data_IF_834641998199
#
_entry.id   IF_834641998199
#
_cell.length_a   1.000
_cell.length_b   1.000
_cell.length_c   1.000
_cell.angle_alpha   90.00
_cell.angle_beta   90.00
_cell.angle_gamma   90.00
#
_symmetry.space_group_name_H-M   'P 1'
#
loop_
_entity.id
_entity.type
_entity.pdbx_description
1 polymer ?
#
# COMPACT_ATOMS: atom_id res chain seq x y z
N UNK A 1 -11.08 1.73 11.30
CA UNK A 1 -10.19 1.74 10.41
C UNK A 1 -9.26 2.89 10.16
N UNK A 2 -8.08 2.92 9.49
CA UNK A 2 -7.17 3.98 9.42
C UNK A 2 -6.98 3.77 7.67
N UNK A 3 -7.14 4.39 6.87
CA UNK A 3 -6.66 4.61 5.17
C UNK A 3 -6.55 5.89 5.13
N UNK A 4 -5.34 5.89 4.05
CA UNK A 4 -4.88 6.54 3.26
C UNK A 4 -5.02 5.90 1.50
N UNK A 5 -5.90 6.86 0.42
CA UNK A 5 -6.05 6.39 -0.48
C UNK A 5 -4.67 7.18 -1.67
N UNK A 6 -3.90 6.83 -2.49
CA UNK A 6 -2.99 7.16 -3.64
C UNK A 6 -3.72 8.04 -4.55
N UNK A 7 -4.27 9.50 -4.53
CA UNK A 7 -4.87 10.02 -5.81
C UNK A 7 -4.53 10.81 -6.25
N UNK A 8 -4.71 11.46 -7.13
CA UNK A 8 -4.03 12.60 -8.21
C UNK A 8 -2.86 11.87 -9.00
N UNK A 9 -2.74 10.59 -9.11
CA UNK A 9 -1.66 10.17 -9.71
C UNK A 9 -1.46 9.13 -11.03
N UNK A 10 -0.45 9.35 -11.30
CA UNK A 10 0.21 8.60 -12.38
C UNK A 10 -0.70 7.43 -12.77
N UNK A 11 -1.05 6.53 -11.91
CA UNK A 11 -1.33 4.93 -12.19
C UNK A 11 -2.52 4.62 -13.24
N UNK A 12 -3.17 6.04 -13.72
CA UNK A 12 -4.23 5.78 -14.46
C UNK A 12 -3.89 5.60 -15.84
N UNK A 13 -2.49 5.90 -16.38
CA UNK A 13 -1.31 6.19 -17.12
C UNK A 13 -0.54 5.17 -17.66
N UNK A 14 -0.73 3.85 -16.34
CA UNK A 14 0.19 3.16 -16.29
C UNK A 14 -0.29 1.86 -17.47
N UNK A 15 0.29 1.46 -18.55
CA UNK A 15 0.20 0.56 -19.07
C UNK A 15 -0.18 -0.71 -18.82
N UNK A 16 -0.97 -1.70 -19.20
CA UNK A 16 -0.79 -3.20 -18.89
C UNK A 16 -0.09 -3.92 -18.21
N UNK A 17 1.02 -3.91 -19.22
CA UNK A 17 2.57 -4.27 -19.09
C UNK A 17 3.26 -3.55 -18.06
N UNK A 18 2.90 -2.84 -17.74
CA UNK A 18 3.42 -1.99 -16.74
C UNK A 18 3.89 -2.17 -15.42
N UNK A 19 2.49 -3.02 -14.49
CA UNK A 19 1.93 -3.23 -13.64
C UNK A 19 2.82 -4.32 -12.83
N UNK A 20 4.17 -4.59 -13.43
CA UNK A 20 4.92 -5.28 -12.45
C UNK A 20 6.48 -4.23 -11.92
N UNK A 21 6.10 -3.07 -12.89
CA UNK A 21 7.19 -1.84 -12.78
C UNK A 21 6.60 -1.28 -11.13
N UNK A 22 5.09 -1.17 -11.21
CA UNK A 22 4.08 -0.52 -10.17
C UNK A 22 4.50 -1.17 -8.67
N UNK A 23 4.31 -2.61 -8.85
CA UNK A 23 4.75 -3.75 -7.66
C UNK A 23 6.02 -3.50 -7.49
N UNK A 24 7.27 -3.15 -8.41
CA UNK A 24 8.54 -2.74 -8.07
C UNK A 24 8.51 -1.44 -7.13
N UNK A 25 8.18 -0.84 -7.87
CA UNK A 25 8.22 0.27 -6.99
C UNK A 25 7.60 0.68 -5.30
N UNK A 26 6.65 -0.33 -5.41
CA UNK A 26 5.30 -0.49 -4.21
C UNK A 26 6.79 -1.20 -3.23
N UNK A 27 7.10 -2.46 -3.45
CA UNK A 27 8.35 -2.98 -3.24
C UNK A 27 9.32 -2.19 -2.46
N UNK A 28 10.32 -1.12 -3.62
CA UNK A 28 11.05 -0.67 -3.36
C UNK A 28 10.78 0.16 -1.93
N UNK A 29 9.73 0.82 -2.04
CA UNK A 29 8.82 1.90 -0.49
C UNK A 29 8.78 0.55 0.48
N UNK A 30 8.49 -0.30 0.04
CA UNK A 30 8.33 -1.46 1.48
C UNK A 30 9.56 -1.63 2.11
N UNK A 31 10.72 -1.64 1.10
CA UNK A 31 12.26 -1.86 1.72
C UNK A 31 12.83 -0.52 2.21
N UNK A 32 12.05 0.44 2.15
CA UNK A 32 12.74 1.89 2.33
C UNK A 32 12.65 2.17 3.94
N UNK A 33 10.68 1.33 3.98
CA UNK A 33 10.44 1.42 5.51
C UNK A 33 11.07 0.10 6.35
N UNK A 34 11.68 -0.42 5.95
CA UNK A 34 12.42 -1.81 6.58
C UNK A 34 11.54 -2.60 6.87
N UNK A 35 10.07 -2.72 6.42
CA UNK A 35 9.21 -3.55 7.08
C UNK A 35 9.00 -5.24 5.64
N UNK A 36 8.58 -6.36 6.56
CA UNK A 36 8.98 -7.35 6.31
C UNK A 36 7.37 -7.28 5.53
N UNK A 37 7.69 -8.16 4.14
CA UNK A 37 6.23 -8.95 3.62
C UNK A 37 5.90 -10.00 4.03
N UNK A 38 4.92 -10.48 5.27
CA UNK A 38 4.77 -11.54 5.06
C UNK A 38 3.73 -12.27 4.41
N UNK A 39 2.51 -11.58 3.94
CA UNK A 39 2.50 -12.11 2.89
C UNK A 39 1.87 -11.33 1.66
N UNK A 40 2.33 -11.75 0.46
CA UNK A 40 1.15 -11.29 -1.13
C UNK A 40 0.23 -12.16 -1.85
N UNK A 41 -0.49 -11.48 -1.72
CA UNK A 41 -2.05 -12.16 -2.30
C UNK A 41 -2.76 -11.81 -3.10
N UNK A 42 -4.22 -12.07 -3.76
CA UNK A 42 -4.59 -11.75 -4.51
C UNK A 42 -6.60 -11.49 -3.38
N UNK A 43 -6.81 -10.19 -3.23
CA UNK A 43 -8.40 -10.37 -2.69
C UNK A 43 -9.23 -10.88 -3.73
N UNK A 44 -10.00 -11.71 -3.38
CA UNK A 44 -10.78 -12.52 -3.59
C UNK A 44 -12.16 -11.75 -4.51
N UNK A 45 -12.74 -10.23 -3.58
CA UNK A 45 -13.24 -9.58 -4.48
C UNK A 45 -12.60 -8.76 -5.14
N UNK A 46 -11.53 -8.64 -5.37
CA UNK A 46 -11.02 -7.41 -5.52
C UNK A 46 -9.86 -8.23 -7.03
N UNK A 47 -10.62 -9.01 -8.26
CA UNK A 47 -9.77 -9.98 -9.15
C UNK A 47 -8.34 -8.98 -9.35
N UNK A 48 -7.38 -9.52 -9.61
CA UNK A 48 -6.28 -9.16 -9.94
C UNK A 48 -5.88 -7.75 -9.14
N UNK A 49 -6.24 -7.65 -8.09
CA UNK A 49 -5.50 -6.47 -7.32
C UNK A 49 -3.96 -7.86 -6.77
N UNK A 50 -3.21 -6.53 -6.42
CA UNK A 50 -1.96 -7.24 -5.59
C UNK A 50 -1.76 -6.67 -4.18
N UNK A 51 -2.17 -7.22 -3.13
CA UNK A 51 -2.15 -7.18 -1.79
C UNK A 51 -1.21 -7.74 -0.77
N UNK A 52 -0.94 -6.96 0.03
CA UNK A 52 0.21 -7.04 0.82
C UNK A 52 0.18 -6.83 2.10
N UNK A 53 0.32 -8.19 3.06
CA UNK A 53 0.48 -8.13 4.92
C UNK A 53 2.00 -7.69 5.13
N UNK A 54 2.39 -6.62 6.03
CA UNK A 54 3.47 -5.86 5.85
C UNK A 54 3.89 -5.92 7.42
N UNK A 55 4.91 -6.26 7.94
CA UNK A 55 5.06 -6.19 9.46
C UNK A 55 6.35 -5.32 9.72
N UNK A 56 6.24 -4.82 11.05
CA UNK A 56 7.28 -4.30 11.06
C UNK A 56 8.70 -5.59 12.23
N UNK A 57 9.33 -6.57 12.28
CA UNK A 57 10.24 -7.61 12.50
C UNK A 57 8.84 -8.53 13.24
N UNK A 58 8.78 -8.17 14.62
CA UNK A 58 8.30 -9.78 15.50
C UNK A 58 7.07 -8.69 15.92
N UNK A 59 6.80 -7.60 15.73
CA UNK A 59 5.89 -6.61 16.72
C UNK A 59 4.38 -6.89 16.34
N UNK A 60 3.47 -6.53 17.10
CA UNK A 60 2.24 -7.42 16.83
C UNK A 60 1.76 -6.23 16.12
N UNK A 61 0.81 -6.55 14.99
CA UNK A 61 -0.38 -5.27 14.07
C UNK A 61 0.17 -5.65 12.57
N UNK A 62 -0.15 -5.10 11.78
CA UNK A 62 -0.03 -5.46 10.53
C UNK A 62 -0.45 -3.99 10.12
N UNK A 63 0.41 -4.02 8.55
CA UNK A 63 0.36 -2.68 7.59
C UNK A 63 -0.10 -3.57 6.45
N UNK A 64 -1.28 -3.03 5.71
CA UNK A 64 -2.18 -3.53 4.52
C UNK A 64 -1.98 -2.59 3.23
N UNK A 65 -1.85 -3.31 2.44
CA UNK A 65 -1.51 -2.09 0.86
C UNK A 65 -2.00 -2.99 -0.42
N UNK A 66 -2.85 -2.43 -0.97
CA UNK A 66 -3.68 -3.44 -1.88
C UNK A 66 -3.47 -2.12 -3.00
N UNK A 67 -3.31 -2.67 -4.20
CA UNK A 67 -3.07 -2.12 -5.74
C UNK A 67 -3.87 -2.82 -6.42
N UNK A 68 -4.81 -2.19 -6.94
CA UNK A 68 -5.78 -2.82 -7.80
C UNK A 68 -5.71 -1.97 -9.09
N UNK A 69 -5.28 -2.38 -10.12
CA UNK A 69 -4.46 -2.26 -11.55
C UNK A 69 -5.59 -1.97 -12.66
N UNK A 70 -6.73 -2.97 -12.51
CA UNK A 70 -8.43 -2.73 -12.78
C UNK A 70 -9.03 -1.29 -12.65
N UNK A 71 -8.73 -0.45 -11.86
CA UNK A 71 -9.06 0.53 -10.91
C UNK A 71 -8.10 1.41 -10.93
N UNK A 72 -6.78 1.51 -11.26
CA UNK A 72 -6.13 2.50 -10.65
C UNK A 72 -6.09 3.07 -9.70
N UNK A 73 -6.27 2.13 -8.73
CA UNK A 73 -6.16 2.32 -7.25
C UNK A 73 -5.13 1.77 -6.04
N UNK A 74 -4.47 2.37 -5.97
CA UNK A 74 -3.75 1.90 -4.21
C UNK A 74 -3.96 2.60 -3.53
N UNK A 75 -3.98 1.96 -2.35
CA UNK A 75 -4.26 2.05 -0.54
C UNK A 75 -2.90 1.78 -0.29
N UNK A 76 -3.17 2.23 1.06
CA UNK A 76 -2.98 1.62 2.56
C UNK A 76 -3.78 1.56 3.50
N UNK A 77 -3.75 0.94 4.39
CA UNK A 77 -4.93 0.88 5.68
C UNK A 77 -4.52 -0.08 6.89
N UNK A 78 -5.23 0.27 7.96
CA UNK A 78 -5.06 -1.00 8.74
C UNK A 78 -6.46 -1.33 9.31
N UNK A 79 -6.46 -2.33 9.73
CA UNK A 79 -7.55 -3.11 10.24
C UNK A 79 -7.99 -2.48 12.04
N UNK A 80 -8.97 -1.89 12.69
CA UNK A 80 -8.63 -2.06 13.41
C UNK A 80 -8.46 -3.42 14.70
N UNK A 81 -8.78 -4.22 14.84
CA UNK A 81 -8.22 -5.49 14.76
C UNK A 81 -6.55 -5.79 14.97
N UNK A 82 -5.87 -4.90 13.63
CA UNK A 82 -4.75 -5.10 13.15
C UNK A 82 -3.66 -4.00 13.75
N UNK A 83 -4.30 -3.12 14.17
CA UNK A 83 -4.12 -1.57 14.38
C UNK A 83 -2.76 -1.93 15.93
N UNK A 84 -1.77 -1.41 15.81
CA UNK A 84 -0.72 -1.20 16.57
C UNK A 84 0.23 0.46 16.99
N UNK A 85 1.10 0.58 17.72
CA UNK A 85 1.69 1.90 17.87
C UNK A 85 2.15 1.92 16.56
N UNK A 86 3.41 1.20 16.45
CA UNK A 86 4.44 1.24 14.72
C UNK A 86 3.36 1.66 13.73
N UNK A 87 2.26 0.90 13.65
CA UNK A 87 1.85 0.70 12.54
C UNK A 87 0.82 2.12 11.78
N UNK A 88 0.46 2.92 13.66
CA UNK A 88 -0.39 4.22 13.52
C UNK A 88 0.87 4.83 13.04
N UNK A 89 2.15 4.87 13.46
CA UNK A 89 3.07 6.03 12.95
C UNK A 89 4.20 6.15 11.87
N UNK A 90 3.51 5.18 11.07
CA UNK A 90 4.43 5.11 9.70
C UNK A 90 3.43 5.15 8.64
N UNK A 91 2.08 4.97 8.75
CA UNK A 91 1.04 4.68 7.92
C UNK A 91 0.51 6.03 6.84
N UNK A 92 1.32 7.02 7.69
CA UNK A 92 0.98 8.44 6.68
C UNK A 92 2.38 8.66 5.90
N UNK A 93 3.41 8.60 6.83
CA UNK A 93 4.51 8.91 6.15
C UNK A 93 5.52 7.79 5.02
N UNK A 94 4.49 6.51 5.03
CA UNK A 94 4.48 5.67 4.22
C UNK A 94 3.61 5.52 2.92
N UNK A 95 2.46 5.93 3.35
CA UNK A 95 1.73 6.68 1.70
C UNK A 95 2.09 7.76 1.47
N UNK A 96 2.63 9.15 1.64
CA UNK A 96 3.25 10.15 1.16
C UNK A 96 4.63 9.65 0.87
N UNK A 97 5.33 8.61 1.16
CA UNK A 97 6.30 8.31 0.14
C UNK A 97 5.70 7.40 -1.50
N UNK A 98 4.97 6.42 -0.65
CA UNK A 98 3.89 5.70 -2.34
C UNK A 98 3.44 6.84 -3.01
N UNK A 99 2.48 8.12 -2.17
CA UNK A 99 2.04 8.88 -3.24
C UNK A 99 3.53 9.60 -4.39
N UNK A 100 4.68 10.02 -3.49
CA UNK A 100 5.58 10.56 -4.20
C UNK A 100 6.11 9.68 -5.22
N UNK A 101 6.27 8.32 -5.44
CA UNK A 101 6.36 7.59 -6.65
C UNK A 101 5.74 8.10 -7.76
N UNK A 102 4.08 7.81 -7.64
CA UNK A 102 3.46 7.66 -8.49
C UNK A 102 2.95 9.46 -8.46
N UNK A 103 3.39 10.57 -7.76
CA UNK A 103 3.31 11.66 -8.57
C UNK A 103 1.60 11.83 -7.99
N UNK A 104 1.48 11.66 -7.06
CA UNK A 104 0.07 12.11 -6.22
C UNK A 104 0.21 12.15 -4.96
N UNK A 105 -0.87 12.00 -4.22
CA UNK A 105 -1.32 12.82 -2.97
C UNK A 105 -1.52 11.29 -1.95
N UNK A 106 -1.65 11.65 -0.78
CA UNK A 106 -1.89 10.48 -0.13
C UNK A 106 -2.96 11.29 0.85
N UNK A 107 -4.46 11.04 0.60
CA UNK A 107 -5.74 11.24 0.86
C UNK A 107 -6.32 10.27 2.29
N UNK A 108 -6.19 10.99 3.36
CA UNK A 108 -7.07 10.10 4.39
C UNK A 108 -8.36 10.53 3.85
N UNK A 109 -9.02 8.64 4.40
CA UNK A 109 -10.14 8.37 4.20
C UNK A 109 -11.10 8.14 5.46
N UNK A 110 -12.23 9.10 5.54
CA UNK A 110 -12.75 8.88 6.75
C UNK A 110 -14.33 8.22 6.99
#
# INVERSE_FOLDING_TARGET
MIMYEIINSNLNQVKLFDHDLVIQEIEGVIEQFELNITQKTTLSTLKGSVHYHLKQGKKAGVLEITYWPAKHRLWVEIHDNRSSEWNRLVIKPFSEALSARFLGEAALMA
#
